data_IF_954608418330
#
_entry.id   IF_954608418330
#
_cell.length_a   1.000
_cell.length_b   1.000
_cell.length_c   1.000
_cell.angle_alpha   90.00
_cell.angle_beta   90.00
_cell.angle_gamma   90.00
#
_symmetry.space_group_name_H-M   'P 1'
#
loop_
_entity.id
_entity.type
_entity.pdbx_description
1 polymer ?
#
# COMPACT_ATOMS: atom_id res chain seq x y z
N UNK A 1 -13.64 -12.47 1.30
CA UNK A 1 -13.38 -12.28 -0.34
C UNK A 1 -14.65 -12.54 -0.88
N UNK A 2 -14.84 -11.67 -1.61
CA UNK A 2 -15.85 -11.52 -2.96
C UNK A 2 -15.03 -10.99 -3.93
N UNK A 3 -15.39 -11.75 -5.37
CA UNK A 3 -14.70 -11.46 -6.53
C UNK A 3 -15.81 -11.17 -7.31
N UNK A 4 -16.14 -10.66 -8.33
CA UNK A 4 -16.91 -10.70 -9.55
C UNK A 4 -15.76 -10.24 -10.84
N UNK A 5 -15.86 -11.29 -11.85
CA UNK A 5 -15.39 -11.25 -13.06
C UNK A 5 -16.49 -11.37 -13.82
N UNK A 6 -16.32 -10.11 -15.12
CA UNK A 6 -17.23 -9.82 -16.28
C UNK A 6 -16.18 -9.74 -17.63
N UNK A 7 -16.31 -10.81 -18.20
CA UNK A 7 -15.63 -10.55 -19.82
C UNK A 7 -16.57 -10.68 -20.90
N UNK A 8 -16.36 -9.61 -21.78
CA UNK A 8 -17.32 -9.51 -22.91
C UNK A 8 -16.18 -9.52 -24.84
N UNK A 9 -16.89 -10.32 -25.02
CA UNK A 9 -15.80 -10.57 -26.52
C UNK A 9 -14.80 -11.18 -26.23
N UNK A 10 -14.28 -11.74 -25.32
CA UNK A 10 -13.11 -11.71 -24.97
C UNK A 10 -11.66 -10.54 -24.65
N UNK A 11 -12.48 -8.99 -25.25
CA UNK A 11 -11.48 -8.10 -25.44
C UNK A 11 -11.74 -6.85 -24.80
N UNK A 12 -12.53 -7.56 -23.73
CA UNK A 12 -12.69 -6.34 -22.22
C UNK A 12 -12.90 -7.24 -21.47
N UNK A 13 -11.93 -6.88 -20.10
CA UNK A 13 -12.29 -7.56 -18.46
C UNK A 13 -12.56 -6.81 -17.83
N UNK A 14 -13.64 -6.71 -16.68
CA UNK A 14 -13.79 -6.07 -15.50
C UNK A 14 -13.66 -7.02 -14.10
N UNK A 15 -12.67 -6.94 -13.28
CA UNK A 15 -12.47 -7.46 -12.33
C UNK A 15 -12.74 -6.95 -10.95
N UNK A 16 -13.77 -6.78 -9.98
CA UNK A 16 -14.20 -5.96 -9.01
C UNK A 16 -13.49 -7.47 -7.98
N UNK A 17 -13.03 -6.74 -6.75
CA UNK A 17 -12.41 -7.63 -5.64
C UNK A 17 -12.86 -6.63 -4.35
N UNK A 18 -13.39 -7.58 -3.24
CA UNK A 18 -13.46 -7.00 -2.15
C UNK A 18 -13.04 -8.08 -0.78
N UNK A 19 -12.27 -7.48 -0.36
CA UNK A 19 -11.81 -8.47 0.81
C UNK A 19 -11.97 -7.54 2.31
N UNK A 20 -12.13 -8.36 3.63
CA UNK A 20 -12.12 -7.81 4.71
C UNK A 20 -11.31 -8.72 5.39
N UNK A 21 -9.97 -8.23 6.03
CA UNK A 21 -9.40 -9.03 6.90
C UNK A 21 -8.89 -8.42 8.09
N UNK A 22 -8.59 -9.13 9.05
CA UNK A 22 -8.15 -8.64 10.49
C UNK A 22 -6.92 -9.09 10.68
N UNK A 23 -5.87 -8.23 11.02
CA UNK A 23 -4.43 -8.35 11.87
C UNK A 23 -4.39 -8.27 13.63
N UNK A 24 -3.90 -9.20 13.62
CA UNK A 24 -3.87 -9.46 15.53
C UNK A 24 -2.73 -9.09 15.78
N UNK A 25 -2.29 -8.23 17.00
CA UNK A 25 -0.96 -7.99 17.43
C UNK A 25 -0.62 -9.22 17.84
N UNK A 26 1.08 -8.74 17.73
CA UNK A 26 2.03 -10.13 17.94
C UNK A 26 1.69 -9.93 19.15
N UNK A 27 2.75 -11.40 19.60
CA UNK A 27 2.65 -11.42 21.30
C UNK A 27 3.63 -10.57 21.86
N UNK A 28 4.92 -10.31 20.74
CA UNK A 28 6.11 -9.53 21.11
C UNK A 28 5.68 -8.10 21.34
N UNK A 29 4.64 -7.62 20.13
CA UNK A 29 3.77 -6.36 20.55
C UNK A 29 3.15 -6.28 21.26
N UNK A 30 2.75 -7.13 22.00
CA UNK A 30 1.79 -6.60 23.28
C UNK A 30 2.47 -7.13 24.85
N UNK A 31 3.79 -7.43 24.62
CA UNK A 31 4.45 -8.19 26.01
C UNK A 31 4.76 -6.51 26.50
N UNK A 32 4.51 -6.26 27.64
CA UNK A 32 4.78 -5.23 28.23
C UNK A 32 6.78 -5.34 28.84
N UNK A 33 7.76 -6.11 28.12
CA UNK A 33 8.69 -6.16 28.25
C UNK A 33 9.38 -5.06 27.93
N UNK A 34 10.47 -4.54 28.25
CA UNK A 34 11.27 -3.35 27.61
C UNK A 34 12.44 -3.96 27.50
N UNK A 35 13.21 -3.29 26.04
CA UNK A 35 14.41 -3.64 25.74
C UNK A 35 15.08 -2.24 25.28
N UNK A 36 16.64 -2.15 26.19
CA UNK A 36 17.21 -1.04 25.92
C UNK A 36 18.05 -1.20 24.63
N UNK A 37 17.30 -0.06 23.54
CA UNK A 37 18.23 0.06 21.93
C UNK A 37 19.35 0.83 22.43
N UNK A 38 19.60 2.24 23.36
CA UNK A 38 20.63 2.83 23.49
C UNK A 38 20.34 3.65 24.72
N UNK A 39 21.14 4.73 25.21
CA UNK A 39 20.82 5.39 26.54
C UNK A 39 19.60 5.91 26.28
N UNK A 40 19.02 6.72 25.36
CA UNK A 40 18.00 7.65 25.13
C UNK A 40 17.00 6.74 24.18
N UNK A 41 16.91 5.90 24.33
CA UNK A 41 16.12 4.45 23.43
C UNK A 41 15.50 3.41 23.64
N UNK A 42 14.30 2.98 23.94
CA UNK A 42 13.85 1.90 24.76
C UNK A 42 13.14 1.16 23.41
N UNK A 43 12.75 0.01 23.07
CA UNK A 43 11.15 -0.89 22.66
C UNK A 43 10.65 -1.11 24.01
N UNK A 44 9.17 -1.14 24.38
CA UNK A 44 8.18 -1.31 24.68
C UNK A 44 7.20 -2.03 23.72
N UNK A 45 6.42 -3.21 23.94
CA UNK A 45 5.15 -3.73 23.65
C UNK A 45 3.78 -2.76 24.14
N UNK A 46 3.43 -3.24 24.17
CA UNK A 46 1.81 -2.37 24.07
C UNK A 46 0.79 -3.35 24.58
N UNK A 47 0.31 -3.49 25.51
CA UNK A 47 -0.76 -4.50 25.83
C UNK A 47 -2.71 -3.98 25.67
N UNK A 48 -2.25 -2.92 25.36
CA UNK A 48 -3.73 -2.61 25.05
C UNK A 48 -3.96 -2.47 23.26
N UNK A 49 -2.65 -2.71 22.94
CA UNK A 49 -3.66 -2.95 21.53
C UNK A 49 -4.51 -3.81 21.00
N UNK A 50 -5.49 -3.17 19.96
CA UNK A 50 -6.49 -3.62 19.31
C UNK A 50 -6.32 -4.28 18.25
N UNK A 51 -6.69 -5.33 17.34
CA UNK A 51 -6.77 -6.28 15.81
C UNK A 51 -7.24 -4.50 15.27
N UNK A 52 -6.58 -4.66 14.52
CA UNK A 52 -6.76 -3.84 12.97
C UNK A 52 -7.68 -4.57 12.07
N UNK A 53 -8.46 -3.77 11.36
CA UNK A 53 -9.83 -4.43 10.27
C UNK A 53 -9.37 -3.68 8.93
N UNK A 54 -9.16 -4.63 8.40
CA UNK A 54 -8.59 -3.69 6.85
C UNK A 54 -10.12 -3.77 5.71
N UNK A 55 -10.48 -2.67 5.27
CA UNK A 55 -11.97 -3.22 4.40
C UNK A 55 -10.49 -2.93 3.05
N UNK A 56 -10.75 -3.95 1.56
CA UNK A 56 -9.88 -3.08 0.81
C UNK A 56 -10.83 -3.62 -0.51
N UNK A 57 -11.45 -2.79 -1.10
CA UNK A 57 -11.82 -2.75 -2.77
C UNK A 57 -11.07 -2.36 -3.21
N UNK A 58 -11.00 -2.96 -4.72
CA UNK A 58 -10.13 -3.02 -6.49
C UNK A 58 -11.14 -3.16 -7.39
N UNK A 59 -10.89 -2.57 -8.41
CA UNK A 59 -11.65 -2.47 -9.53
C UNK A 59 -10.42 -2.38 -10.91
N UNK A 60 -10.27 -3.81 -11.38
CA UNK A 60 -9.46 -3.48 -12.66
C UNK A 60 -10.33 -3.67 -13.74
N UNK A 61 -10.00 -2.87 -15.06
CA UNK A 61 -10.90 -3.21 -16.05
C UNK A 61 -9.49 -3.38 -17.23
N UNK A 62 -9.81 -4.12 -17.70
CA UNK A 62 -8.85 -4.64 -19.15
C UNK A 62 -9.46 -4.43 -20.09
N UNK A 63 -8.96 -3.55 -21.54
CA UNK A 63 -9.10 -3.15 -22.38
C UNK A 63 -8.49 -3.57 -23.62
N UNK A 64 -9.24 -4.40 -24.43
CA UNK A 64 -8.44 -4.70 -25.98
C UNK A 64 -6.93 -5.66 -25.24
N UNK A 65 -7.41 -6.69 -24.53
CA UNK A 65 -6.39 -7.61 -23.97
C UNK A 65 -4.91 -6.64 -23.55
N UNK A 66 -4.96 -5.64 -23.58
CA UNK A 66 -3.55 -4.72 -23.57
C UNK A 66 -3.85 -3.43 -22.65
N UNK A 67 -4.80 -2.44 -22.48
CA UNK A 67 -4.94 -1.70 -22.06
C UNK A 67 -5.24 -2.07 -20.28
N UNK A 68 -4.62 -1.46 -19.12
CA UNK A 68 -5.09 -2.31 -17.29
C UNK A 68 -5.54 -0.83 -17.16
N UNK A 69 -6.66 -0.75 -16.36
CA UNK A 69 -7.02 0.23 -15.30
C UNK A 69 -7.26 -0.14 -14.02
N UNK A 70 -6.35 -0.26 -13.01
CA UNK A 70 -7.16 -0.44 -11.75
C UNK A 70 -7.26 0.67 -10.54
N UNK A 71 -8.69 0.71 -10.05
CA UNK A 71 -8.94 1.71 -8.87
C UNK A 71 -8.67 0.71 -7.99
N UNK A 72 -8.08 1.49 -6.39
CA UNK A 72 -7.97 0.54 -5.29
C UNK A 72 -8.09 1.47 -4.39
N UNK A 73 -9.14 0.84 -3.06
CA UNK A 73 -9.10 1.57 -1.53
C UNK A 73 -8.65 0.47 -0.68
N UNK A 74 -8.17 1.02 0.29
CA UNK A 74 -7.89 0.49 1.59
C UNK A 74 -8.47 1.20 3.05
N UNK A 75 -9.22 0.79 3.80
CA UNK A 75 -10.21 1.55 4.45
C UNK A 75 -9.30 0.71 5.53
N UNK A 76 -8.24 1.23 6.97
CA UNK A 76 -8.01 0.48 7.69
C UNK A 76 -7.97 1.16 8.92
N UNK A 77 -9.15 -0.03 10.16
CA UNK A 77 -9.35 0.96 11.32
C UNK A 77 -8.69 -0.07 12.28
N UNK A 78 -8.18 1.14 13.28
CA UNK A 78 -7.17 0.66 14.53
C UNK A 78 -5.62 0.18 13.28
N UNK A 79 -5.29 0.61 13.01
CA UNK A 79 -4.08 0.60 12.16
C UNK A 79 -2.70 0.07 13.41
N UNK A 80 -2.53 -0.78 13.04
CA UNK A 80 -1.12 -1.36 14.50
C UNK A 80 0.37 -0.49 13.59
N UNK A 81 0.76 0.32 14.23
CA UNK A 81 1.88 1.21 13.28
C UNK A 81 3.10 1.12 14.79
N UNK A 82 4.47 1.32 14.30
CA UNK A 82 5.31 1.54 15.49
C UNK A 82 5.17 3.16 15.42
N UNK A 83 4.87 3.61 16.68
CA UNK A 83 5.51 4.98 16.87
C UNK A 83 6.56 5.29 17.78
N UNK A 84 6.86 6.18 17.66
CA UNK A 84 8.02 6.87 19.06
C UNK A 84 7.42 8.13 19.78
N UNK A 85 7.40 7.59 20.87
CA UNK A 85 6.73 9.18 21.68
C UNK A 85 8.43 9.11 22.68
N UNK A 86 7.94 9.99 23.52
CA UNK A 86 8.50 10.33 24.62
C UNK A 86 7.90 9.96 25.89
N UNK A 87 9.31 9.33 26.82
CA UNK A 87 8.97 8.43 27.82
C UNK A 87 8.25 9.42 28.87
N UNK A 88 7.02 9.43 29.51
CA UNK A 88 6.61 9.71 30.54
C UNK A 88 6.74 10.67 31.87
N UNK A 89 7.70 9.47 32.28
CA UNK A 89 8.72 9.76 33.16
C UNK A 89 10.21 10.23 33.01
N UNK A 90 10.68 10.31 31.92
CA UNK A 90 12.15 11.07 31.27
C UNK A 90 11.90 11.27 30.62
N UNK A 91 11.20 12.56 29.69
CA UNK A 91 11.45 13.01 28.47
C UNK A 91 12.44 12.93 27.43
N UNK A 92 13.59 12.74 28.26
CA UNK A 92 15.11 12.45 27.34
C UNK A 92 15.29 11.06 26.88
N UNK A 93 14.17 10.43 26.82
CA UNK A 93 14.25 8.67 26.59
C UNK A 93 12.59 8.92 25.99
N UNK A 94 13.20 8.18 24.39
CA UNK A 94 12.17 8.15 23.55
C UNK A 94 11.87 6.47 23.96
N UNK A 95 10.36 6.15 23.29
CA UNK A 95 9.95 4.93 23.40
C UNK A 95 9.49 4.29 22.03
N UNK A 96 9.82 3.82 22.10
CA UNK A 96 9.30 2.38 20.32
C UNK A 96 8.83 2.07 20.78
N UNK A 97 7.15 1.79 20.52
CA UNK A 97 5.92 0.93 20.58
C UNK A 97 4.76 0.71 19.44
N UNK A 98 4.52 0.07 19.34
CA UNK A 98 3.32 -0.51 18.58
C UNK A 98 1.97 0.27 18.87
N UNK A 99 1.58 1.10 18.04
CA UNK A 99 -0.20 1.94 19.06
C UNK A 99 -1.37 1.63 17.57
N UNK A 100 -2.30 1.88 17.82
CA UNK A 100 -3.13 1.87 17.10
C UNK A 100 -3.60 3.49 16.74
N UNK A 101 -3.54 3.13 15.38
CA UNK A 101 -3.89 4.66 14.63
C UNK A 101 -5.50 4.23 13.73
N UNK A 102 -6.18 5.54 14.65
CA UNK A 102 -8.03 5.04 14.63
C UNK A 102 -8.68 4.74 13.13
N UNK A 103 -7.48 5.73 12.12
CA UNK A 103 -7.74 5.57 10.38
C UNK A 103 -6.81 5.54 10.01
N UNK A 104 -6.72 4.84 9.03
CA UNK A 104 -5.64 4.65 7.78
C UNK A 104 -6.19 4.73 6.43
N UNK A 105 -6.67 5.56 5.31
CA UNK A 105 -7.08 5.29 4.62
C UNK A 105 -5.99 5.37 3.43
N UNK A 106 -6.07 4.83 2.35
CA UNK A 106 -5.15 4.48 1.16
C UNK A 106 -6.21 3.93 -0.23
N UNK A 107 -5.89 5.49 -1.42
CA UNK A 107 -6.53 5.11 -2.32
C UNK A 107 -5.81 5.27 -3.31
N UNK A 108 -5.71 4.48 -4.59
CA UNK A 108 -5.02 3.86 -5.38
C UNK A 108 -5.27 4.02 -7.04
N UNK A 109 -4.69 4.49 -7.97
CA UNK A 109 -5.52 4.52 -9.46
C UNK A 109 -3.91 4.34 -10.13
N UNK A 110 -3.57 3.10 -10.78
CA UNK A 110 -3.05 2.72 -11.73
C UNK A 110 -3.54 2.48 -12.80
N UNK A 111 -2.57 2.85 -14.36
CA UNK A 111 -2.95 2.94 -15.49
C UNK A 111 -1.32 1.68 -16.19
N UNK A 112 -1.55 1.00 -16.39
CA UNK A 112 -0.76 0.27 -17.74
C UNK A 112 -1.11 0.27 -19.05
N UNK A 113 0.15 1.09 -20.05
CA UNK A 113 0.21 0.98 -21.23
C UNK A 113 0.99 0.54 -21.85
N UNK A 114 0.86 -0.31 -22.45
CA UNK A 114 1.59 -1.24 -23.34
C UNK A 114 1.28 -1.04 -24.61
N UNK A 115 2.99 -0.46 -25.64
CA UNK A 115 2.37 0.55 -26.61
C UNK A 115 3.27 -0.58 -27.35
N UNK A 116 3.03 -0.86 -29.12
CA UNK A 116 3.81 -1.48 -29.78
C UNK A 116 3.94 -0.44 -31.08
N UNK A 117 5.40 0.43 -30.95
CA UNK A 117 5.81 1.36 -32.00
C UNK A 117 6.09 0.91 -32.92
N UNK A 118 7.05 0.16 -32.74
CA UNK A 118 7.08 -0.43 -34.54
C UNK A 118 7.60 -1.74 -34.20
N UNK A 119 7.96 -2.64 -35.31
CA UNK A 119 8.24 -3.71 -35.20
C UNK A 119 9.52 -4.03 -34.21
N UNK A 120 10.03 -3.77 -34.01
CA UNK A 120 11.14 -3.91 -33.37
C UNK A 120 11.58 -3.00 -32.16
N UNK A 121 10.57 -1.85 -31.59
CA UNK A 121 10.10 -1.08 -30.52
C UNK A 121 9.12 -1.11 -29.97
N UNK A 122 8.96 -1.75 -28.99
CA UNK A 122 8.14 -1.56 -28.06
C UNK A 122 8.43 -0.69 -26.72
N UNK A 123 7.04 -0.61 -25.87
CA UNK A 123 7.00 0.57 -24.86
C UNK A 123 6.29 0.33 -23.85
N UNK A 124 6.16 0.25 -22.72
CA UNK A 124 5.36 -0.15 -21.72
C UNK A 124 5.24 1.21 -20.59
N UNK A 125 4.37 1.85 -20.42
CA UNK A 125 4.26 3.00 -19.45
C UNK A 125 3.46 2.64 -18.08
N UNK A 126 3.75 2.71 -17.34
CA UNK A 126 3.26 2.38 -15.67
C UNK A 126 2.93 3.61 -15.16
N UNK A 127 1.60 4.35 -14.83
CA UNK A 127 1.39 5.86 -14.03
C UNK A 127 0.89 4.65 -12.44
N UNK A 128 1.00 5.28 -11.73
CA UNK A 128 0.35 5.06 -10.11
C UNK A 128 0.39 6.33 -9.33
N UNK A 129 -0.80 6.25 -9.24
CA UNK A 129 -1.32 7.92 -8.53
C UNK A 129 -1.62 7.46 -7.12
N UNK A 130 -0.88 7.52 -5.67
CA UNK A 130 -1.68 7.04 -4.18
C UNK A 130 -2.40 8.20 -3.51
N UNK A 131 -3.64 8.07 -3.12
CA UNK A 131 -3.70 9.03 -1.98
C UNK A 131 -3.65 8.25 -0.37
N UNK A 132 -3.17 8.71 0.38
CA UNK A 132 -2.85 8.29 1.63
C UNK A 132 -3.37 9.57 2.84
N UNK A 133 -4.05 9.28 3.91
CA UNK A 133 -4.74 9.91 4.40
C UNK A 133 -4.80 8.26 6.34
N UNK A 134 -3.92 9.66 7.07
CA UNK A 134 -4.14 9.01 8.52
C UNK A 134 -4.31 9.82 9.73
N UNK A 135 -4.99 9.59 10.57
CA UNK A 135 -5.46 9.68 11.83
C UNK A 135 -4.33 9.29 12.87
N UNK A 136 -3.53 10.07 13.44
CA UNK A 136 -2.66 9.33 14.45
C UNK A 136 -3.30 8.75 16.03
N UNK A 137 -4.07 10.45 16.11
CA UNK A 137 -4.39 10.66 17.44
C UNK A 137 -6.00 11.15 17.05
N UNK A 138 -6.98 10.60 17.87
CA UNK A 138 -8.43 10.67 17.93
C UNK A 138 -8.90 12.32 17.31
N UNK A 139 -7.92 12.84 18.20
CA UNK A 139 -8.03 14.76 18.28
C UNK A 139 -7.55 15.49 17.09
N UNK A 140 -6.47 14.64 16.72
CA UNK A 140 -5.56 15.64 15.48
C UNK A 140 -6.77 15.61 14.16
N UNK A 141 -5.80 16.42 13.17
CA UNK A 141 -6.22 16.22 12.08
C UNK A 141 -6.27 15.18 11.27
N UNK A 142 -6.83 14.77 9.58
CA UNK A 142 -6.20 13.88 9.24
C UNK A 142 -5.30 14.42 8.13
N UNK A 143 -4.18 14.08 8.56
CA UNK A 143 -2.94 14.15 7.42
C UNK A 143 -2.87 13.40 6.04
N UNK A 144 -2.64 13.68 5.41
CA UNK A 144 -3.20 13.75 3.94
C UNK A 144 -1.62 13.58 2.62
N UNK A 145 -1.56 13.18 2.36
CA UNK A 145 -0.13 12.95 1.16
C UNK A 145 -0.62 12.10 0.11
N UNK A 146 -0.19 13.15 -1.14
CA UNK A 146 -0.57 12.49 -2.40
C UNK A 146 0.91 12.08 -3.21
N UNK A 147 0.94 11.12 -3.73
CA UNK A 147 2.25 10.65 -4.30
C UNK A 147 1.95 9.89 -5.93
N UNK A 148 3.06 10.30 -6.70
CA UNK A 148 2.47 10.03 -8.43
C UNK A 148 4.23 9.40 -8.23
N UNK A 149 3.60 8.30 -9.22
CA UNK A 149 5.08 7.41 -10.16
C UNK A 149 4.79 7.38 -11.21
N UNK A 150 5.77 7.35 -12.02
CA UNK A 150 5.35 6.97 -13.65
C UNK A 150 6.71 6.26 -13.85
N UNK A 151 6.39 5.23 -14.49
CA UNK A 151 8.04 4.83 -15.45
C UNK A 151 7.52 4.20 -16.19
N UNK A 152 8.48 4.04 -16.84
CA UNK A 152 8.37 3.58 -19.22
C UNK A 152 9.77 2.55 -19.24
N UNK A 153 9.36 1.41 -19.53
CA UNK A 153 9.83 0.55 -20.38
C UNK A 153 9.93 0.32 -21.76
N UNK A 154 11.61 0.06 -22.06
CA UNK A 154 11.24 0.04 -23.69
C UNK A 154 12.27 -1.27 -23.97
N UNK A 155 11.97 -1.68 -24.80
CA UNK A 155 11.84 -2.84 -25.57
C UNK A 155 12.51 -2.63 -26.90
N UNK A 156 13.76 -3.20 -27.14
CA UNK A 156 14.19 -3.31 -28.82
C UNK A 156 14.69 -4.27 -29.33
N UNK A 157 13.83 -5.22 -30.03
CA UNK A 157 14.25 -5.98 -31.16
C UNK A 157 15.06 -5.97 -31.94
N UNK A 158 16.39 -6.06 -32.28
CA UNK A 158 17.15 -5.66 -33.26
C UNK A 158 17.44 -6.88 -33.77
N UNK A 159 17.96 -6.93 -35.68
CA UNK A 159 18.27 -7.86 -36.04
C UNK A 159 19.12 -8.30 -35.56
N UNK A 160 19.26 -9.97 -36.08
CA UNK A 160 20.16 -11.00 -35.64
C UNK A 160 19.55 -11.34 -33.97
N UNK A 161 18.43 -10.91 -33.51
CA UNK A 161 17.98 -11.75 -32.24
C UNK A 161 18.87 -10.77 -30.81
N UNK A 162 19.21 -9.38 -31.50
CA UNK A 162 19.52 -8.68 -30.14
C UNK A 162 18.72 -8.28 -30.17
N UNK A 163 18.47 -8.39 -28.43
CA UNK A 163 17.51 -7.58 -27.73
C UNK A 163 18.34 -6.98 -26.18
N UNK A 164 17.28 -5.65 -26.17
CA UNK A 164 18.38 -4.67 -25.79
C UNK A 164 16.59 -4.22 -24.72
N UNK A 165 16.71 -3.92 -23.33
CA UNK A 165 15.77 -3.62 -22.55
C UNK A 165 16.39 -2.36 -21.56
N UNK A 166 15.59 -1.15 -21.42
CA UNK A 166 15.85 -0.25 -20.42
C UNK A 166 14.19 0.17 -20.55
#
# INVERSE_FOLDING_TARGET
NISYSLTKDGAYSLVAQYARTISRPSFWALSPNETKISEYMIQRGNPNLKPSYDNSLSVTAVLKYKFSITLGMKLTENAIQQATIADPDNPEVLIMQHTNYPTMNNFFASVNLPFQLTKWWAANVNITAMYMGQRIYPDEPLRRNLMGFANAQMSFTLPKNFFIEV
#
